data_IF_169253841465
#
_entry.id   IF_169253841465
#
_cell.length_a   1.000
_cell.length_b   1.000
_cell.length_c   1.000
_cell.angle_alpha   90.00
_cell.angle_beta   90.00
_cell.angle_gamma   90.00
#
_symmetry.space_group_name_H-M   'P 1'
#
loop_
_entity.id
_entity.type
_entity.pdbx_description
1 polymer ?
#
# COMPACT_ATOMS: atom_id res chain seq x y z
N UNK A 1 -11.81 15.40 5.81
CA UNK A 1 -10.32 15.98 5.05
C UNK A 1 -9.87 14.71 4.43
N UNK A 2 -9.62 14.90 3.30
CA UNK A 2 -8.63 14.15 2.19
C UNK A 2 -7.41 14.47 2.70
N UNK A 3 -6.73 13.54 2.19
CA UNK A 3 -5.09 13.90 1.78
C UNK A 3 -4.65 12.68 0.57
N UNK A 4 -3.23 12.72 0.43
CA UNK A 4 -2.97 11.74 -0.70
C UNK A 4 -1.44 11.03 0.18
N UNK A 5 -1.50 10.30 -0.72
CA UNK A 5 -0.38 8.98 -0.39
C UNK A 5 0.47 8.68 -1.79
N UNK A 6 1.39 8.21 -2.39
CA UNK A 6 1.84 7.66 -2.94
C UNK A 6 1.96 5.57 -3.17
N UNK A 7 1.57 5.08 -4.08
CA UNK A 7 1.75 3.33 -4.01
C UNK A 7 1.99 3.00 -5.41
N UNK A 8 3.04 2.08 -4.54
CA UNK A 8 3.61 0.98 -5.44
C UNK A 8 3.38 -0.11 -5.23
N UNK A 9 3.30 -0.37 -6.05
CA UNK A 9 2.90 -2.22 -6.32
C UNK A 9 3.31 -2.90 -6.58
N UNK A 10 4.61 -3.78 -6.43
CA UNK A 10 5.69 -4.27 -7.37
C UNK A 10 5.40 -5.75 -7.72
N UNK A 11 5.86 -6.26 -8.59
CA UNK A 11 5.99 -7.62 -9.38
C UNK A 11 4.15 -7.79 -10.07
N UNK A 12 4.01 -9.20 -9.02
CA UNK A 12 2.75 -9.55 -9.50
C UNK A 12 1.98 -8.74 -8.68
N UNK A 13 2.02 -7.69 -7.88
CA UNK A 13 0.95 -6.92 -7.29
C UNK A 13 0.29 -5.68 -8.13
N UNK A 14 1.71 -5.60 -9.24
CA UNK A 14 0.86 -4.47 -9.93
C UNK A 14 -0.18 -4.45 -10.90
N UNK A 15 -1.10 -5.66 -11.04
CA UNK A 15 -2.32 -5.66 -11.18
C UNK A 15 -3.25 -4.77 -10.64
N UNK A 16 -3.06 -4.40 -9.30
CA UNK A 16 -3.71 -4.37 -8.44
C UNK A 16 -3.72 -2.39 -8.38
N UNK A 17 -2.78 -1.47 -9.22
CA UNK A 17 -2.13 -0.31 -9.32
C UNK A 17 -3.38 0.39 -9.68
N UNK A 18 -4.34 1.03 -8.47
CA UNK A 18 -5.09 2.34 -9.42
C UNK A 18 -4.60 3.32 -10.50
N UNK A 19 -5.33 4.11 -10.98
CA UNK A 19 -5.10 5.06 -11.89
C UNK A 19 -4.39 6.18 -11.60
N UNK A 20 -4.69 6.56 -10.56
CA UNK A 20 -4.03 7.55 -9.54
C UNK A 20 -2.79 7.06 -8.52
N UNK A 21 -2.29 5.78 -8.80
CA UNK A 21 -1.29 5.37 -7.66
C UNK A 21 -0.15 6.57 -7.25
N UNK A 22 0.24 7.21 -7.95
CA UNK A 22 0.68 8.44 -7.46
C UNK A 22 0.20 9.88 -6.53
N UNK A 23 -1.08 9.26 -6.79
CA UNK A 23 -1.78 10.45 -5.66
C UNK A 23 -2.85 10.23 -5.28
N UNK A 24 -2.98 9.23 -4.69
CA UNK A 24 -3.79 8.40 -3.89
C UNK A 24 -4.81 8.47 -3.00
N UNK A 25 -6.24 9.27 -3.11
CA UNK A 25 -6.97 9.74 -1.87
C UNK A 25 -6.88 9.17 -0.77
N UNK A 26 -6.77 9.40 0.26
CA UNK A 26 -7.15 8.75 1.34
C UNK A 26 -7.89 9.61 2.62
N UNK A 27 -8.29 9.40 3.91
CA UNK A 27 -8.51 9.69 5.24
C UNK A 27 -7.47 9.59 6.03
N UNK A 28 -7.27 10.76 6.80
CA UNK A 28 -5.85 10.44 7.36
C UNK A 28 -6.24 9.68 8.19
N UNK A 29 -5.67 8.79 8.87
CA UNK A 29 -5.29 7.10 9.50
C UNK A 29 -5.71 6.04 9.27
N UNK A 30 -5.63 6.27 7.80
CA UNK A 30 -6.19 5.00 7.06
C UNK A 30 -4.83 4.15 7.58
N UNK A 31 -5.36 2.68 7.51
CA UNK A 31 -4.31 1.83 7.93
C UNK A 31 -3.93 0.91 6.60
N UNK A 32 -2.56 0.85 6.70
CA UNK A 32 -2.04 0.11 5.34
C UNK A 32 -3.32 -0.73 4.98
N UNK A 33 -3.62 -2.09 5.94
CA UNK A 33 -4.63 -2.97 5.83
C UNK A 33 -5.81 -2.70 4.87
N UNK A 34 -6.66 -0.90 5.85
CA UNK A 34 -7.66 -0.30 5.02
C UNK A 34 -7.14 -0.16 3.17
N UNK A 35 -6.00 0.04 3.29
CA UNK A 35 -5.80 0.60 1.94
C UNK A 35 -5.98 -0.73 1.18
N UNK A 36 -5.32 -1.64 1.72
CA UNK A 36 -5.29 -2.96 0.63
C UNK A 36 -6.42 -3.47 0.09
N UNK A 37 -7.58 -3.42 1.20
CA UNK A 37 -8.76 -3.75 0.81
C UNK A 37 -9.57 -2.86 -0.14
N UNK A 38 -9.29 -1.45 -0.04
CA UNK A 38 -9.95 -0.68 -1.11
C UNK A 38 -9.19 -1.34 -2.11
N UNK A 39 -7.98 -1.44 -2.85
CA UNK A 39 -6.90 -1.70 -3.34
C UNK A 39 -7.43 -3.25 -3.53
N UNK A 40 -8.11 -4.41 -3.17
CA UNK A 40 -8.48 -6.01 -3.97
C UNK A 40 -7.12 -6.34 -3.50
N UNK A 41 -6.41 -5.90 -2.76
CA UNK A 41 -4.94 -6.65 -2.57
C UNK A 41 -5.05 -7.49 -1.47
N UNK A 42 -5.10 -8.85 -1.94
CA UNK A 42 -4.92 -9.98 -0.87
C UNK A 42 -3.89 -9.56 0.37
N UNK A 43 -4.55 -9.98 1.56
CA UNK A 43 -3.60 -9.49 2.59
C UNK A 43 -2.54 -10.55 2.81
N UNK A 44 -2.86 -11.78 2.05
CA UNK A 44 -1.39 -12.91 2.20
C UNK A 44 -0.61 -13.00 0.96
N UNK A 45 -0.56 -11.68 0.00
CA UNK A 45 0.09 -11.36 -1.04
C UNK A 45 0.98 -10.22 -0.62
N UNK A 46 0.30 -9.32 0.49
CA UNK A 46 1.30 -8.33 0.78
C UNK A 46 2.55 -8.65 1.87
N UNK A 47 3.26 -9.08 0.96
CA UNK A 47 4.54 -9.78 2.12
C UNK A 47 5.34 -8.70 3.09
N UNK A 48 5.94 -7.67 2.21
CA UNK A 48 6.56 -6.83 2.92
C UNK A 48 5.77 -5.53 2.49
N UNK A 49 6.28 -4.39 3.29
CA UNK A 49 5.47 -3.09 3.48
C UNK A 49 6.23 -2.22 3.62
N UNK A 50 6.45 -1.37 3.05
CA UNK A 50 7.44 -0.18 3.37
C UNK A 50 6.55 1.14 2.93
N UNK A 51 6.78 2.18 4.26
CA UNK A 51 6.18 3.49 4.59
C UNK A 51 7.29 4.52 4.26
N UNK A 52 7.86 4.95 3.35
CA UNK A 52 8.67 5.96 3.13
C UNK A 52 10.45 5.40 3.54
N UNK A 53 10.03 3.97 2.80
CA UNK A 53 11.13 3.46 2.79
C UNK A 53 11.77 2.32 4.24
N UNK A 54 10.96 2.53 5.34
CA UNK A 54 10.81 2.22 6.48
C UNK A 54 9.41 0.69 6.50
N UNK A 55 10.54 -0.28 6.89
CA UNK A 55 9.26 -1.39 6.93
C UNK A 55 8.50 -1.07 8.11
N UNK A 56 6.93 -1.54 7.45
CA UNK A 56 6.08 -1.55 7.96
C UNK A 56 5.17 -2.44 8.17
N UNK A 57 3.66 -2.59 8.57
CA UNK A 57 3.09 -3.64 8.76
C UNK A 57 1.62 -2.91 8.15
N UNK A 58 0.65 -3.80 8.23
CA UNK A 58 -0.61 -3.60 8.13
C UNK A 58 -1.46 -3.00 9.27
N UNK A 59 -0.83 -2.73 10.40
CA UNK A 59 -1.93 -1.63 11.60
C UNK A 59 -1.19 -0.24 11.10
N UNK A 60 0.05 0.16 10.17
CA UNK A 60 0.78 1.03 10.42
C UNK A 60 -0.58 2.15 9.61
N UNK A 61 -0.41 3.47 10.74
CA UNK A 61 -1.62 4.28 9.73
C UNK A 61 -0.95 5.29 8.92
N UNK A 62 -1.61 5.79 7.56
CA UNK A 62 -0.94 6.63 6.79
C UNK A 62 -1.74 8.20 7.10
N UNK A 63 -0.99 9.20 6.91
CA UNK A 63 -1.23 10.25 7.32
C UNK A 63 -1.39 11.37 6.47
N UNK A 64 -1.12 11.01 5.11
CA UNK A 64 -1.00 11.46 4.49
C UNK A 64 1.03 12.00 4.38
N UNK A 65 1.01 12.30 2.42
CA UNK A 65 2.11 12.47 1.70
C UNK A 65 3.38 11.20 2.17
N UNK A 66 3.28 10.21 2.41
CA UNK A 66 3.82 9.30 2.96
C UNK A 66 3.51 8.63 0.88
N UNK A 67 5.15 7.68 0.78
CA UNK A 67 5.06 6.59 0.01
C UNK A 67 5.10 5.34 0.32
N UNK A 68 4.13 4.50 -0.51
CA UNK A 68 4.16 3.25 0.39
C UNK A 68 4.14 2.15 -0.84
N UNK A 69 5.40 1.14 -0.30
CA UNK A 69 5.53 0.78 -1.52
C UNK A 69 5.34 -1.12 -0.81
N UNK A 70 4.27 -1.84 -1.76
CA UNK A 70 4.36 -3.29 -1.08
C UNK A 70 4.78 -4.42 -2.33
N UNK A 71 5.41 -5.43 -1.82
CA UNK A 71 6.04 -6.55 -2.42
C UNK A 71 5.29 -8.23 -1.90
N UNK A 72 5.34 -8.58 -2.93
CA UNK A 72 4.62 -9.93 -3.28
C UNK A 72 5.53 -10.75 -2.22
N UNK A 73 4.93 -12.23 -1.71
CA UNK A 73 6.13 -12.90 -1.57
C UNK A 73 6.98 -13.37 -2.23
N UNK A 74 7.94 -14.05 -2.19
CA UNK A 74 9.11 -14.28 -3.44
C UNK A 74 9.61 -15.41 -2.75
N UNK A 75 10.01 -16.06 -3.67
CA UNK A 75 10.22 -17.44 -3.57
C UNK A 75 9.84 -17.93 -4.45
N UNK A 76 8.76 -17.78 -4.89
CA UNK A 76 7.73 -19.16 -5.62
C UNK A 76 7.47 -19.96 -4.72
N UNK A 77 7.53 -19.75 -3.65
CA UNK A 77 7.65 -21.37 -2.57
C UNK A 77 6.41 -21.06 -1.74
#
# INVERSE_FOLDING_TARGET
MRTYISINLFATLSKYSPSSADKYPIEPGTTVQNLLQELGVPETDAKLIFIDGIKSNLTSPLQGGERVGIFPPIGGG
#
